data_IF_906937570485
#
_entry.id   IF_906937570485
#
_cell.length_a   1.000
_cell.length_b   1.000
_cell.length_c   1.000
_cell.angle_alpha   90.00
_cell.angle_beta   90.00
_cell.angle_gamma   90.00
#
_symmetry.space_group_name_H-M   'P 1'
#
loop_
_entity.id
_entity.type
_entity.pdbx_description
1 polymer ?
#
# COMPACT_ATOMS: atom_id res chain seq x y z
N UNK A 1 -18.12 -18.42 -54.85
CA UNK A 1 -17.21 -18.95 -53.57
C UNK A 1 -17.27 -18.55 -52.18
N UNK A 2 -18.10 -19.19 -51.38
CA UNK A 2 -18.48 -18.92 -50.09
C UNK A 2 -17.31 -19.91 -49.41
N UNK A 3 -16.67 -19.47 -48.89
CA UNK A 3 -16.05 -20.28 -47.56
C UNK A 3 -16.23 -20.93 -46.28
N UNK A 4 -17.23 -22.03 -45.92
CA UNK A 4 -17.67 -22.34 -44.83
C UNK A 4 -16.87 -22.88 -43.79
N UNK A 5 -16.21 -22.33 -42.84
CA UNK A 5 -15.32 -22.68 -41.51
C UNK A 5 -15.89 -23.94 -40.59
N UNK A 6 -15.27 -25.10 -40.93
CA UNK A 6 -15.57 -26.17 -40.59
C UNK A 6 -14.75 -26.70 -39.20
N UNK A 7 -15.47 -26.70 -37.88
CA UNK A 7 -14.48 -26.70 -36.83
C UNK A 7 -15.12 -28.33 -36.47
N UNK A 8 -14.02 -28.61 -36.55
CA UNK A 8 -14.34 -30.25 -36.28
C UNK A 8 -13.28 -30.55 -34.85
N UNK A 9 -14.25 -30.55 -33.62
CA UNK A 9 -13.67 -30.95 -32.39
C UNK A 9 -13.75 -32.60 -32.46
N UNK A 10 -12.80 -33.16 -32.46
CA UNK A 10 -12.46 -35.05 -32.35
C UNK A 10 -12.39 -35.28 -31.01
N UNK A 11 -13.63 -35.36 -30.12
CA UNK A 11 -14.06 -36.36 -28.98
C UNK A 11 -14.53 -37.66 -29.64
N UNK A 12 -13.43 -38.55 -28.92
CA UNK A 12 -14.20 -39.87 -28.89
C UNK A 12 -14.54 -40.11 -27.52
N UNK A 13 -15.82 -39.98 -27.78
CA UNK A 13 -17.07 -40.49 -26.10
C UNK A 13 -17.45 -41.92 -27.00
N UNK A 14 -17.17 -42.91 -26.22
CA UNK A 14 -17.91 -44.20 -25.81
C UNK A 14 -19.25 -44.06 -25.36
N UNK A 15 -20.46 -44.34 -26.38
CA UNK A 15 -21.81 -44.80 -25.91
C UNK A 15 -22.25 -45.33 -25.11
N UNK A 16 -22.62 -44.67 -23.47
CA UNK A 16 -23.95 -45.04 -22.66
C UNK A 16 -23.26 -44.25 -21.24
N UNK A 17 -23.04 -43.03 -21.23
CA UNK A 17 -22.85 -42.05 -20.17
C UNK A 17 -23.10 -40.95 -20.38
N UNK A 18 -24.38 -40.34 -19.43
CA UNK A 18 -25.15 -38.97 -19.46
C UNK A 18 -23.76 -38.22 -19.21
N UNK A 19 -24.17 -36.85 -19.95
CA UNK A 19 -23.06 -36.10 -19.10
C UNK A 19 -23.49 -35.56 -18.00
N UNK A 20 -22.09 -35.51 -17.20
CA UNK A 20 -21.99 -35.20 -16.38
C UNK A 20 -22.15 -34.01 -16.02
N UNK A 21 -22.76 -32.86 -15.73
CA UNK A 21 -22.75 -31.47 -15.20
C UNK A 21 -21.93 -31.61 -14.22
N UNK A 22 -20.28 -30.80 -14.81
CA UNK A 22 -19.24 -30.57 -13.93
C UNK A 22 -20.07 -28.94 -13.43
N UNK A 23 -20.40 -28.75 -12.31
CA UNK A 23 -20.81 -27.62 -11.97
C UNK A 23 -19.53 -27.17 -11.48
N UNK A 24 -19.16 -26.13 -12.27
CA UNK A 24 -17.94 -25.47 -11.99
C UNK A 24 -18.19 -24.44 -11.08
N UNK A 25 -17.98 -25.39 -10.00
CA UNK A 25 -18.36 -24.56 -7.96
C UNK A 25 -17.30 -23.07 -8.65
N UNK A 26 -17.36 -21.71 -9.06
CA UNK A 26 -16.72 -20.60 -8.97
C UNK A 26 -16.06 -20.83 -7.24
N UNK A 27 -14.62 -21.24 -7.02
CA UNK A 27 -13.77 -21.10 -6.26
C UNK A 27 -13.76 -19.90 -5.37
N UNK A 28 -14.85 -19.87 -4.20
CA UNK A 28 -15.06 -18.60 -3.63
C UNK A 28 -13.49 -18.26 -2.80
N UNK A 29 -12.57 -17.22 -3.26
CA UNK A 29 -11.39 -16.95 -2.82
C UNK A 29 -11.89 -16.89 -1.66
N UNK A 30 -10.97 -16.87 -0.49
CA UNK A 30 -10.85 -16.02 1.04
C UNK A 30 -11.13 -14.77 0.64
N UNK A 31 -11.81 -14.65 1.68
CA UNK A 31 -12.03 -13.06 1.85
C UNK A 31 -10.92 -12.07 1.82
N UNK A 32 -10.92 -10.67 1.18
CA UNK A 32 -10.00 -9.86 1.14
C UNK A 32 -8.84 -10.21 -0.11
N UNK A 33 -9.11 -11.02 -1.00
CA UNK A 33 -8.36 -11.68 -1.97
C UNK A 33 -9.09 -11.52 -3.22
N UNK A 34 -8.21 -11.16 -4.63
CA UNK A 34 -9.26 -11.06 -5.45
C UNK A 34 -8.51 -11.31 -6.78
N UNK A 35 -8.22 -11.90 -7.93
CA UNK A 35 -7.44 -12.32 -8.82
C UNK A 35 -7.19 -10.62 -9.26
N UNK A 36 -5.94 -10.82 -9.59
CA UNK A 36 -5.06 -9.80 -10.50
C UNK A 36 -5.47 -9.90 -11.65
N UNK A 37 -5.62 -8.64 -11.67
CA UNK A 37 -6.32 -8.16 -13.14
C UNK A 37 -5.57 -7.79 -14.43
N UNK A 38 -3.94 -7.98 -14.34
CA UNK A 38 -3.34 -8.44 -15.32
C UNK A 38 -3.40 -9.91 -15.65
N UNK A 39 -3.19 -10.58 -14.67
CA UNK A 39 -2.55 -12.34 -15.23
C UNK A 39 -3.22 -13.07 -14.07
N UNK A 40 -4.48 -12.87 -13.31
CA UNK A 40 -5.36 -13.45 -12.25
C UNK A 40 -5.23 -14.31 -11.46
N UNK A 41 -3.81 -14.00 -11.16
CA UNK A 41 -3.09 -14.69 -10.07
C UNK A 41 -3.51 -14.09 -8.34
N UNK A 42 -4.04 -14.73 -7.36
CA UNK A 42 -4.29 -14.01 -6.30
C UNK A 42 -3.72 -12.82 -5.41
N UNK A 43 -4.49 -11.95 -5.32
CA UNK A 43 -3.58 -10.76 -4.81
C UNK A 43 -4.33 -10.41 -3.67
N UNK A 44 -3.67 -9.34 -2.59
CA UNK A 44 -4.59 -8.78 -1.67
C UNK A 44 -4.13 -7.28 -1.18
N UNK A 45 -4.92 -6.53 -0.67
CA UNK A 45 -4.64 -5.07 -0.74
C UNK A 45 -3.37 -5.14 0.41
N UNK A 46 -2.63 -3.79 0.30
CA UNK A 46 -1.91 -3.33 1.26
C UNK A 46 -2.14 -2.86 1.92
N UNK A 47 -3.55 -2.43 2.44
CA UNK A 47 -4.50 -1.21 3.39
C UNK A 47 -4.41 -0.03 2.67
N UNK A 48 -3.61 0.51 1.75
CA UNK A 48 -3.46 1.94 0.88
C UNK A 48 -3.92 1.72 -0.67
N UNK A 49 -5.06 1.76 -0.84
CA UNK A 49 -5.43 1.97 -2.29
C UNK A 49 -4.55 2.57 -3.43
N UNK A 50 -3.96 4.09 -3.01
CA UNK A 50 -2.74 4.30 -4.01
C UNK A 50 -1.54 3.65 -4.38
N UNK A 51 -1.28 2.89 -2.98
CA UNK A 51 -0.34 2.35 -2.98
C UNK A 51 -0.48 0.60 -4.33
N UNK A 52 -1.69 0.16 -3.96
CA UNK A 52 -2.31 -1.05 -4.42
C UNK A 52 -2.04 -0.58 -6.13
N UNK A 53 -2.39 0.66 -6.46
CA UNK A 53 -2.91 1.16 -8.04
C UNK A 53 -1.17 0.68 -8.52
N UNK A 54 -0.25 1.50 -7.95
CA UNK A 54 0.89 1.46 -7.80
C UNK A 54 1.55 -0.51 -8.40
N UNK A 55 1.20 -1.06 -7.95
CA UNK A 55 2.28 -2.26 -8.04
C UNK A 55 1.45 -3.12 -9.30
N UNK A 56 2.36 -2.39 -10.24
CA UNK A 56 2.42 -2.85 -11.89
C UNK A 56 1.47 -3.76 -12.70
N UNK A 57 -0.43 -2.93 -12.03
CA UNK A 57 -1.35 -3.34 -12.75
C UNK A 57 -1.93 -4.58 -11.61
N UNK A 58 -1.28 -5.15 -10.92
CA UNK A 58 -1.87 -6.23 -10.12
C UNK A 58 -3.15 -5.29 -9.13
N UNK A 59 -3.06 -4.39 -8.76
CA UNK A 59 -3.98 -3.36 -8.14
C UNK A 59 -3.73 -3.99 -6.61
N UNK A 60 -2.57 -4.51 -5.98
CA UNK A 60 -2.52 -4.93 -4.85
C UNK A 60 -1.34 -6.17 -5.17
N UNK A 61 -0.83 -6.68 -3.73
CA UNK A 61 0.46 -7.11 -3.68
C UNK A 61 -0.18 -8.76 -3.69
N UNK A 62 0.42 -9.23 -4.78
CA UNK A 62 0.38 -10.65 -5.26
C UNK A 62 0.78 -11.16 -4.14
N UNK A 63 0.32 -12.58 -3.94
CA UNK A 63 0.60 -13.76 -2.90
C UNK A 63 1.68 -14.32 -3.56
N UNK A 64 2.25 -15.04 -2.39
CA UNK A 64 3.91 -15.17 -2.43
C UNK A 64 4.88 -14.46 -2.96
N UNK A 65 4.67 -12.73 -2.30
CA UNK A 65 5.80 -11.44 -2.72
C UNK A 65 5.72 -10.73 -1.29
N UNK A 66 7.09 -10.34 -1.33
CA UNK A 66 7.06 -9.13 -0.58
C UNK A 66 7.68 -7.78 -1.27
N UNK A 67 7.19 -6.61 -0.42
CA UNK A 67 7.49 -5.25 -0.32
C UNK A 67 8.49 -4.83 0.70
N UNK A 68 9.75 -4.29 -0.03
CA UNK A 68 10.17 -3.70 0.86
C UNK A 68 10.04 -1.49 0.83
N UNK A 69 10.10 -0.80 1.92
CA UNK A 69 9.67 -0.25 1.68
C UNK A 69 10.54 0.81 2.86
N UNK A 70 11.65 1.61 2.14
CA UNK A 70 12.70 2.15 2.71
C UNK A 70 12.40 3.79 3.01
N UNK A 71 12.47 4.40 3.74
CA UNK A 71 12.34 5.71 4.18
C UNK A 71 13.55 6.35 4.82
N UNK A 72 13.78 7.49 3.85
CA UNK A 72 15.10 8.32 4.23
C UNK A 72 14.72 9.43 5.63
N UNK A 73 15.11 9.88 6.14
CA UNK A 73 15.14 10.78 7.45
C UNK A 73 14.45 9.90 8.98
N UNK A 74 13.73 10.84 9.43
CA UNK A 74 13.38 10.32 11.45
C UNK A 74 11.94 10.28 11.35
N UNK A 75 11.09 10.53 9.44
CA UNK A 75 9.84 10.45 9.86
C UNK A 75 9.28 8.99 10.34
N UNK A 76 7.91 8.81 10.32
CA UNK A 76 7.42 7.08 10.30
C UNK A 76 6.55 6.98 9.51
N UNK A 77 6.42 7.53 8.11
CA UNK A 77 5.45 6.99 7.03
C UNK A 77 5.17 5.80 6.57
N UNK A 78 6.36 5.28 6.43
CA UNK A 78 6.39 3.74 6.31
C UNK A 78 6.04 2.57 7.39
N UNK A 79 6.22 3.19 8.29
CA UNK A 79 5.30 2.62 9.71
C UNK A 79 3.88 2.29 10.17
N UNK A 80 3.24 3.71 9.06
CA UNK A 80 1.85 4.05 8.99
C UNK A 80 1.60 3.07 8.16
N UNK A 81 2.13 3.15 6.71
CA UNK A 81 1.98 1.95 5.43
C UNK A 81 1.70 0.77 5.97
N UNK A 82 2.18 0.27 6.89
CA UNK A 82 2.24 -1.14 7.59
C UNK A 82 1.39 -1.06 8.94
N UNK A 83 0.87 -0.08 9.35
CA UNK A 83 -0.41 -0.65 9.94
C UNK A 83 -1.76 -0.59 9.50
N UNK A 84 -1.90 0.39 8.51
CA UNK A 84 -2.58 0.14 6.97
C UNK A 84 -3.24 -1.48 6.63
N UNK A 85 -1.32 -1.99 6.58
CA UNK A 85 -1.66 -3.34 6.10
C UNK A 85 -1.97 -4.26 6.68
N UNK A 86 -1.08 -4.33 8.38
CA UNK A 86 -2.11 -5.17 9.79
C UNK A 86 -3.36 -4.96 9.53
N UNK A 87 -3.97 -3.47 9.52
CA UNK A 87 -5.57 -3.40 9.47
C UNK A 87 -6.07 -3.96 8.72
N UNK A 88 -5.64 -3.67 7.65
CA UNK A 88 -6.44 -4.54 6.40
C UNK A 88 -6.44 -5.89 6.88
N UNK A 89 -5.38 -6.70 6.88
CA UNK A 89 -5.38 -8.22 7.36
C UNK A 89 -6.66 -8.31 8.17
N UNK A 90 -6.50 -7.91 9.56
CA UNK A 90 -7.55 -8.09 10.54
C UNK A 90 -8.38 -7.74 9.96
N UNK A 91 -9.48 -6.89 9.30
CA UNK A 91 -10.36 -6.53 8.80
C UNK A 91 -11.13 -7.82 8.21
N UNK A 92 -10.13 -7.87 7.28
CA UNK A 92 -10.54 -9.07 6.36
C UNK A 92 -10.38 -10.81 7.27
N UNK A 93 -9.89 -10.87 7.67
CA UNK A 93 -9.89 -12.22 8.60
C UNK A 93 -8.43 -13.05 8.38
N UNK A 94 -7.23 -12.23 8.23
CA UNK A 94 -6.29 -12.49 8.14
C UNK A 94 -5.22 -12.70 9.29
N UNK A 95 -4.37 -13.99 9.53
CA UNK A 95 -3.46 -14.06 10.02
C UNK A 95 -2.30 -13.40 10.01
N UNK A 96 -2.00 -12.48 10.55
CA UNK A 96 -1.00 -10.95 10.76
C UNK A 96 -0.13 -11.35 11.74
N UNK A 97 1.47 -11.50 11.48
CA UNK A 97 2.54 -12.02 11.82
C UNK A 97 3.13 -10.89 12.11
N UNK A 98 3.32 -10.40 13.48
CA UNK A 98 4.34 -8.84 13.91
C UNK A 98 5.59 -9.25 14.06
N UNK A 99 6.39 -8.87 13.67
CA UNK A 99 7.90 -8.72 14.32
C UNK A 99 8.45 -7.81 15.01
N UNK A 100 8.56 -7.72 16.09
CA UNK A 100 9.62 -6.91 17.06
C UNK A 100 8.77 -6.19 17.13
N UNK A 101 7.35 -6.20 18.04
CA UNK A 101 6.56 -5.45 18.54
C UNK A 101 5.89 -6.38 20.06
N UNK A 102 5.27 -5.86 21.12
CA UNK A 102 4.46 -6.89 21.30
C UNK A 102 2.81 -6.47 21.37
N UNK A 103 1.75 -7.28 21.57
CA UNK A 103 0.55 -7.74 21.40
C UNK A 103 0.02 -6.31 21.49
N UNK A 104 0.09 -5.48 21.98
CA UNK A 104 -0.15 -3.75 22.51
C UNK A 104 -0.12 -3.05 21.19
N UNK A 105 0.83 -3.10 20.26
CA UNK A 105 1.47 -2.51 18.63
C UNK A 105 -0.09 -2.68 18.32
N UNK A 106 -0.83 -3.79 18.51
CA UNK A 106 -2.42 -3.59 17.76
C UNK A 106 -3.31 -2.25 18.08
N UNK A 107 -3.06 -2.05 19.15
CA UNK A 107 -3.97 -0.54 19.73
C UNK A 107 -3.52 0.65 18.97
N UNK A 108 -1.95 0.75 18.41
CA UNK A 108 -2.08 1.51 17.43
C UNK A 108 -2.52 1.54 15.84
N UNK A 109 -3.29 0.63 15.19
CA UNK A 109 -4.17 0.45 14.46
C UNK A 109 -4.85 1.31 13.90
N UNK A 110 -4.69 2.00 12.51
CA UNK A 110 -6.01 3.03 12.54
C UNK A 110 -7.61 2.23 12.44
N UNK A 111 -8.74 3.01 12.64
CA UNK A 111 -9.85 2.57 12.68
C UNK A 111 -10.16 2.49 11.25
N UNK A 112 -11.35 2.00 10.70
CA UNK A 112 -11.99 1.60 9.65
C UNK A 112 -12.81 3.10 9.26
N UNK A 113 -12.74 3.84 8.50
CA UNK A 113 -13.81 5.42 8.35
C UNK A 113 -14.58 4.46 7.91
N UNK A 114 -16.04 5.56 8.62
CA UNK A 114 -17.05 5.57 8.00
C UNK A 114 -17.14 6.24 6.60
N UNK A 115 -17.76 5.23 5.66
CA UNK A 115 -18.11 5.70 4.44
C UNK A 115 -19.65 6.84 4.83
N UNK A 116 -19.42 8.09 4.42
CA UNK A 116 -20.39 9.04 4.46
C UNK A 116 -21.43 8.74 3.44
N UNK A 117 -22.03 7.46 3.39
CA UNK A 117 -23.12 7.42 2.05
C UNK A 117 -24.24 8.30 2.69
N UNK A 118 -24.58 8.81 3.83
CA UNK A 118 -25.66 9.56 4.16
C UNK A 118 -25.39 11.10 3.94
N UNK A 119 -24.28 11.91 3.08
CA UNK A 119 -24.01 13.58 3.11
C UNK A 119 -24.19 13.56 1.57
N UNK A 120 -25.49 13.00 0.90
CA UNK A 120 -25.67 13.54 -0.48
C UNK A 120 -27.46 13.09 -0.54
N UNK A 121 -28.22 13.16 -0.01
CA UNK A 121 -29.69 13.12 0.67
C UNK A 121 -30.27 14.41 1.25
N UNK A 122 -30.31 15.53 0.75
CA UNK A 122 -30.72 16.84 1.20
C UNK A 122 -30.22 17.74 0.04
N UNK A 123 -30.98 18.18 -0.96
CA UNK A 123 -31.01 19.62 -1.71
C UNK A 123 -32.52 19.33 -2.28
N UNK A 124 -33.40 19.93 -2.26
CA UNK A 124 -34.46 19.57 -3.62
C UNK A 124 -34.30 21.14 -3.91
N UNK A 125 -33.68 21.06 -4.87
CA UNK A 125 -34.09 22.27 -6.69
C UNK A 125 -34.97 22.25 -7.23
N UNK A 126 -36.11 22.13 -7.42
CA UNK A 126 -36.65 22.38 -8.79
C UNK A 126 -35.89 23.11 -10.09
N UNK A 127 -35.88 22.69 -10.96
CA UNK A 127 -35.85 23.70 -12.37
C UNK A 127 -35.53 22.58 -13.84
N UNK A 128 -36.14 23.10 -14.40
CA UNK A 128 -36.82 22.42 -15.79
C UNK A 128 -36.09 21.99 -16.07
N UNK A 129 -35.58 21.20 -17.30
CA UNK A 129 -34.99 20.70 -18.46
C UNK A 129 -33.98 21.24 -19.68
N UNK A 130 -32.59 21.39 -19.08
CA UNK A 130 -32.43 22.51 -20.55
C UNK A 130 -31.28 21.02 -20.86
N UNK A 131 -31.09 20.81 -21.98
CA UNK A 131 -30.31 19.83 -22.41
C UNK A 131 -28.77 19.95 -22.79
N UNK A 132 -28.51 19.36 -21.91
CA UNK A 132 -27.34 19.25 -21.56
C UNK A 132 -25.82 17.97 -22.42
N UNK A 133 -25.52 18.75 -23.67
CA UNK A 133 -24.23 17.98 -24.44
C UNK A 133 -24.41 16.34 -23.90
N UNK A 134 -24.59 15.36 -24.05
CA UNK A 134 -24.19 14.05 -23.85
C UNK A 134 -22.60 14.00 -24.81
N UNK A 135 -21.68 15.10 -24.81
CA UNK A 135 -20.23 14.69 -25.27
C UNK A 135 -19.61 15.30 -23.83
N UNK A 136 -20.20 15.87 -23.04
CA UNK A 136 -19.29 16.06 -21.51
C UNK A 136 -19.09 15.16 -20.72
N UNK A 137 -19.79 14.08 -20.94
CA UNK A 137 -20.09 12.18 -20.08
C UNK A 137 -19.15 11.24 -20.65
N UNK A 138 -18.71 11.99 -22.10
CA UNK A 138 -17.75 10.99 -22.41
C UNK A 138 -16.34 11.23 -21.90
N UNK A 139 -15.57 12.38 -21.92
CA UNK A 139 -15.23 13.31 -21.34
C UNK A 139 -14.44 13.05 -19.65
N UNK A 140 -15.60 13.00 -18.91
CA UNK A 140 -15.47 12.85 -17.46
C UNK A 140 -15.12 11.64 -17.10
N UNK A 141 -15.83 10.49 -17.63
CA UNK A 141 -15.35 9.05 -17.57
C UNK A 141 -13.60 9.05 -17.88
N UNK A 142 -12.74 9.65 -18.48
CA UNK A 142 -11.69 9.53 -19.44
C UNK A 142 -10.66 10.16 -17.99
N UNK A 143 -11.14 11.53 -17.29
CA UNK A 143 -10.38 12.72 -16.67
C UNK A 143 -10.72 12.40 -15.35
N UNK A 144 -11.32 12.00 -14.70
CA UNK A 144 -11.93 11.64 -13.23
C UNK A 144 -11.48 10.42 -12.47
N UNK A 145 -10.94 9.53 -12.75
CA UNK A 145 -10.12 8.34 -12.72
C UNK A 145 -8.39 8.58 -12.06
N UNK A 146 -8.35 9.75 -11.53
CA UNK A 146 -7.20 10.35 -10.53
C UNK A 146 -7.40 11.03 -9.59
N UNK A 147 -8.49 11.40 -9.10
CA UNK A 147 -8.88 12.38 -8.03
C UNK A 147 -10.22 12.34 -7.56
N UNK A 148 -10.85 11.03 -7.48
CA UNK A 148 -12.05 10.91 -6.58
C UNK A 148 -12.02 9.30 -6.50
N UNK A 149 -12.03 9.09 -5.09
CA UNK A 149 -12.12 7.50 -4.69
C UNK A 149 -13.19 6.35 -5.52
N UNK A 150 -12.61 6.37 -6.59
CA UNK A 150 -13.07 4.78 -7.31
C UNK A 150 -13.47 3.49 -6.78
N UNK A 151 -14.20 3.51 -5.69
CA UNK A 151 -15.07 2.54 -5.06
C UNK A 151 -16.00 2.38 -6.84
N UNK A 152 -15.11 1.55 -7.62
CA UNK A 152 -15.71 0.93 -9.15
C UNK A 152 -17.20 0.26 -8.10
N UNK A 153 -18.08 0.71 -8.66
CA UNK A 153 -19.46 -0.33 -8.62
C UNK A 153 -19.11 -1.51 -9.00
N UNK A 154 -19.21 -2.22 -7.91
CA UNK A 154 -19.28 -3.17 -7.97
C UNK A 154 -20.58 -4.05 -8.09
N UNK A 155 -21.09 -4.09 -8.97
CA UNK A 155 -22.28 -4.98 -9.03
C UNK A 155 -22.14 -6.81 -8.87
N UNK A 156 -21.99 -6.62 -7.70
CA UNK A 156 -22.49 -7.92 -7.17
C UNK A 156 -22.21 -8.04 -5.38
N UNK A 157 -23.26 -8.40 -4.68
CA UNK A 157 -23.06 -8.29 -3.36
C UNK A 157 -21.09 -8.88 -2.90
N UNK A 158 -20.50 -8.59 -2.96
CA UNK A 158 -19.01 -8.65 -2.22
C UNK A 158 -18.16 -8.18 -1.64
N UNK A 159 -17.70 -8.51 -0.84
CA UNK A 159 -17.02 -7.79 0.39
C UNK A 159 -15.67 -6.68 -0.44
N UNK A 160 -15.57 -5.78 0.78
CA UNK A 160 -14.87 -4.52 0.07
C UNK A 160 -13.48 -5.21 0.60
N UNK A 161 -12.43 -5.03 -1.08
CA UNK A 161 -11.11 -5.55 -1.32
C UNK A 161 -10.26 -4.45 -0.57
N UNK A 162 -9.98 -3.63 -0.18
CA UNK A 162 -9.92 -2.15 0.48
C UNK A 162 -10.53 -1.42 1.41
N UNK A 163 -10.20 -1.64 2.40
CA UNK A 163 -11.21 -0.64 3.18
C UNK A 163 -10.49 0.28 3.45
N UNK A 164 -11.08 1.54 3.77
CA UNK A 164 -10.28 3.54 3.87
C UNK A 164 -10.50 3.19 5.56
N UNK A 165 -9.22 3.75 6.15
CA UNK A 165 -8.81 4.13 6.97
C UNK A 165 -8.58 5.23 8.03
N UNK A 166 -8.60 5.79 8.51
CA UNK A 166 -8.60 7.22 9.63
C UNK A 166 -7.75 6.51 10.60
N UNK A 167 -6.68 7.61 10.63
CA UNK A 167 -5.59 7.60 11.63
C UNK A 167 -6.03 8.60 13.04
N UNK A 168 -6.82 8.61 13.01
CA UNK A 168 -7.54 9.90 14.03
C UNK A 168 -8.16 8.70 15.05
N UNK A 169 -8.86 8.14 14.36
CA UNK A 169 -9.73 6.29 15.03
C UNK A 169 -8.82 5.71 15.13
N UNK A 170 -9.11 4.40 16.31
CA UNK A 170 -8.64 3.26 16.44
C UNK A 170 -9.08 1.76 16.05
N UNK A 171 -8.65 1.12 15.61
CA UNK A 171 -9.14 -0.30 15.05
C UNK A 171 -10.51 -0.72 16.49
N UNK A 172 -11.19 -0.93 16.18
CA UNK A 172 -12.53 -1.49 17.03
C UNK A 172 -12.23 -2.87 17.08
N UNK A 173 -12.00 -3.67 18.07
CA UNK A 173 -11.99 -5.13 18.61
C UNK A 173 -13.17 -6.24 17.18
N UNK A 174 -14.45 -5.14 17.70
CA UNK A 174 -15.57 -5.37 16.67
C UNK A 174 -15.35 -5.34 15.08
N UNK A 175 -14.33 -5.23 14.74
CA UNK A 175 -14.11 -5.01 13.08
C UNK A 175 -13.26 -6.04 12.74
N UNK A 176 -11.93 -6.44 13.91
CA UNK A 176 -10.92 -7.01 13.74
C UNK A 176 -11.81 -8.82 13.89
N UNK A 177 -11.93 -9.51 12.43
CA UNK A 177 -12.10 -10.93 12.14
C UNK A 177 -10.91 -11.60 11.79
N UNK A 178 -9.65 -11.05 11.79
CA UNK A 178 -8.17 -11.71 11.88
C UNK A 178 -8.07 -11.66 13.57
N UNK A 179 -6.46 -12.37 13.35
CA UNK A 179 -5.71 -12.86 14.40
C UNK A 179 -4.49 -12.08 14.39
N UNK A 180 -3.73 -11.78 15.32
CA UNK A 180 -2.50 -11.15 15.21
C UNK A 180 -1.47 -11.62 16.35
N UNK A 181 0.04 -12.44 15.40
CA UNK A 181 0.87 -13.25 16.16
C UNK A 181 2.11 -12.53 15.94
N UNK A 182 2.00 -11.64 17.77
CA UNK A 182 3.34 -11.07 17.61
C UNK A 182 4.45 -12.38 18.06
N UNK A 183 5.67 -11.68 17.46
CA UNK A 183 6.84 -12.47 17.64
C UNK A 183 7.69 -11.55 18.32
N UNK A 184 7.91 -11.56 19.50
CA UNK A 184 8.92 -10.94 20.67
C UNK A 184 10.43 -10.14 20.05
N UNK A 185 10.52 -8.66 20.14
CA UNK A 185 11.57 -8.51 20.08
C UNK A 185 12.92 -9.42 19.88
N UNK A 186 13.93 -9.31 19.12
CA UNK A 186 15.41 -10.20 19.59
C UNK A 186 16.18 -9.55 20.86
N UNK A 187 15.55 -8.43 21.25
CA UNK A 187 16.19 -8.17 23.05
C UNK A 187 16.32 -6.32 22.60
N UNK A 188 15.81 -5.54 23.62
CA UNK A 188 16.75 -4.42 23.51
C UNK A 188 18.40 -4.92 23.88
N UNK A 189 19.24 -3.47 23.06
CA UNK A 189 20.40 -3.74 23.67
C UNK A 189 20.81 -3.60 25.17
N UNK A 190 20.34 -4.28 25.84
CA UNK A 190 20.53 -5.03 27.75
C UNK A 190 22.37 -4.58 27.78
N UNK A 191 22.40 -3.52 28.64
CA UNK A 191 24.25 -3.22 29.13
C UNK A 191 24.48 -4.08 29.69
N UNK A 192 23.42 -5.49 30.10
CA UNK A 192 24.07 -6.26 30.61
C UNK A 192 24.23 -7.80 29.66
N UNK A 193 25.42 -8.12 29.56
CA UNK A 193 25.53 -9.24 28.61
C UNK A 193 24.77 -10.46 29.79
N UNK A 194 23.67 -10.57 29.38
CA UNK A 194 23.45 -11.93 29.37
C UNK A 194 23.75 -12.95 28.74
N UNK A 195 24.55 -14.02 28.77
CA UNK A 195 24.92 -14.94 28.16
C UNK A 195 24.21 -15.47 26.84
N UNK A 196 24.54 -15.30 25.65
CA UNK A 196 23.98 -15.72 24.49
C UNK A 196 22.86 -16.54 24.09
N UNK A 197 21.95 -16.23 24.01
CA UNK A 197 21.20 -17.20 23.30
C UNK A 197 21.91 -17.75 22.01
N UNK A 198 22.47 -19.47 22.31
CA UNK A 198 23.32 -20.02 20.78
C UNK A 198 22.65 -19.55 19.73
N UNK A 199 21.42 -19.47 19.56
CA UNK A 199 21.07 -19.22 17.99
C UNK A 199 20.24 -18.13 17.61
N UNK A 200 20.64 -17.88 16.22
CA UNK A 200 20.44 -16.25 15.49
C UNK A 200 18.54 -15.63 15.81
N UNK A 201 18.18 -14.41 15.92
CA UNK A 201 17.71 -14.26 17.00
C UNK A 201 16.66 -13.85 15.36
N UNK A 202 17.14 -13.57 14.30
CA UNK A 202 16.24 -13.59 13.39
C UNK A 202 15.74 -15.02 12.92
N UNK A 203 16.92 -16.25 13.21
CA UNK A 203 16.35 -17.51 12.40
C UNK A 203 14.80 -17.71 13.57
N UNK A 204 15.14 -17.74 14.26
CA UNK A 204 13.69 -17.77 15.37
C UNK A 204 12.73 -17.36 14.64
N UNK A 205 12.20 -16.42 14.27
CA UNK A 205 11.41 -16.19 13.15
C UNK A 205 11.17 -16.48 12.30
N UNK A 206 12.32 -16.81 11.34
CA UNK A 206 11.35 -18.07 10.44
C UNK A 206 11.18 -19.33 10.73
N UNK A 207 11.74 -20.14 11.96
CA UNK A 207 11.05 -21.32 12.60
C UNK A 207 10.12 -21.07 12.86
N UNK A 208 9.28 -19.75 13.80
CA UNK A 208 8.19 -19.58 14.10
C UNK A 208 7.30 -19.29 13.06
N UNK A 209 7.35 -18.61 11.88
CA UNK A 209 6.26 -18.54 10.44
C UNK A 209 6.24 -19.58 10.04
N UNK A 210 7.12 -20.32 9.81
CA UNK A 210 7.45 -21.78 9.03
C UNK A 210 6.30 -22.79 10.13
N UNK A 211 6.51 -22.73 11.59
CA UNK A 211 5.40 -23.53 12.37
C UNK A 211 4.57 -22.99 12.60
N UNK A 212 3.92 -21.89 12.39
CA UNK A 212 2.56 -21.18 12.11
C UNK A 212 2.08 -21.62 11.05
N UNK A 213 2.71 -21.38 10.07
CA UNK A 213 2.16 -21.93 8.64
C UNK A 213 2.21 -23.54 8.28
N UNK A 214 2.82 -24.03 8.95
CA UNK A 214 2.45 -25.72 8.10
C UNK A 214 1.34 -26.38 9.63
N UNK A 215 1.04 -25.41 10.59
CA UNK A 215 -0.37 -25.61 11.21
C UNK A 215 -1.28 -25.12 10.62
N UNK A 216 -1.33 -24.20 9.89
CA UNK A 216 -2.75 -23.23 9.06
C UNK A 216 -3.06 -24.32 8.20
N UNK A 217 -4.70 -23.92 7.96
CA UNK A 217 -5.43 -24.39 6.72
C UNK A 217 -4.59 -23.94 5.67
N UNK A 218 -4.84 -24.64 4.17
CA UNK A 218 -4.61 -23.67 2.98
C UNK A 218 -5.27 -22.91 2.58
N UNK A 219 -6.45 -22.31 3.76
CA UNK A 219 -7.42 -21.16 2.89
C UNK A 219 -6.90 -20.06 4.09
N UNK A 220 -6.48 -20.03 4.88
CA UNK A 220 -6.19 -18.98 5.55
C UNK A 220 -4.90 -18.45 5.13
N UNK A 221 -5.17 -16.59 5.05
CA UNK A 221 -3.81 -16.22 4.68
C UNK A 221 -2.82 -15.07 5.76
N UNK A 222 -1.80 -15.44 5.06
CA UNK A 222 -0.80 -14.86 6.89
C UNK A 222 -0.29 -14.06 5.81
N UNK A 223 0.18 -12.70 6.56
CA UNK A 223 1.07 -11.36 6.24
C UNK A 223 1.60 -10.98 7.26
N UNK A 224 3.06 -11.00 6.50
CA UNK A 224 3.85 -10.64 7.69
C UNK A 224 4.85 -8.87 7.62
N UNK A 225 4.43 -8.65 8.97
CA UNK A 225 4.70 -7.54 9.02
C UNK A 225 6.08 -7.46 10.11
N UNK A 226 7.19 -6.33 9.42
CA UNK A 226 8.40 -6.27 9.90
C UNK A 226 8.45 -4.66 10.26
N UNK A 227 8.17 -3.82 10.91
CA UNK A 227 8.45 -2.32 10.73
C UNK A 227 9.78 -2.10 11.33
N UNK A 228 10.82 -1.04 11.01
CA UNK A 228 11.71 -0.66 10.96
C UNK A 228 13.02 -1.72 11.12
N UNK A 229 12.92 -2.52 10.18
CA UNK A 229 13.67 -4.13 10.03
C UNK A 229 15.54 -3.27 10.50
N UNK A 230 16.31 -3.48 11.64
CA UNK A 230 17.79 -3.29 11.73
C UNK A 230 17.37 -2.54 12.59
N UNK A 231 16.30 -1.42 12.99
CA UNK A 231 16.20 -0.56 13.90
C UNK A 231 17.13 -0.91 15.65
N UNK A 232 17.88 -0.11 15.70
CA UNK A 232 18.85 -0.37 17.47
C UNK A 232 17.74 -0.42 18.41
N UNK A 233 16.42 0.21 18.36
CA UNK A 233 15.76 0.17 19.47
C UNK A 233 14.79 -1.53 19.52
N UNK A 234 14.69 -1.91 18.68
CA UNK A 234 14.14 -2.93 18.66
C UNK A 234 14.87 -4.43 18.31
N UNK A 235 16.09 -4.27 17.72
CA UNK A 235 17.04 -5.26 17.10
C UNK A 235 18.16 -5.21 17.75
N UNK A 236 18.78 -6.62 18.19
CA UNK A 236 20.52 -6.46 18.63
C UNK A 236 21.10 -6.16 17.31
N UNK A 237 22.43 -6.00 17.84
CA UNK A 237 23.65 -5.46 16.94
C UNK A 237 23.83 -6.64 16.24
N UNK A 238 23.66 -7.59 17.06
CA UNK A 238 24.33 -9.01 16.05
C UNK A 238 23.08 -9.20 14.86
N UNK A 239 21.62 -8.80 14.77
CA UNK A 239 21.12 -8.82 13.54
C UNK A 239 21.46 -7.74 12.25
N UNK A 240 22.42 -7.09 12.27
CA UNK A 240 23.46 -6.14 11.53
C UNK A 240 23.96 -6.90 10.33
N UNK A 241 24.70 -7.81 11.33
CA UNK A 241 25.39 -8.57 10.40
C UNK A 241 24.96 -9.74 9.26
N UNK A 242 25.63 -9.09 8.14
CA UNK A 242 25.10 -10.01 6.75
C UNK A 242 24.93 -11.68 7.11
N UNK A 243 25.93 -11.87 7.29
CA UNK A 243 25.17 -13.47 7.52
C UNK A 243 23.47 -13.64 8.41
N UNK A 244 23.47 -13.20 9.07
CA UNK A 244 22.22 -12.57 10.28
C UNK A 244 20.71 -12.36 8.87
N UNK A 245 21.07 -11.11 8.69
CA UNK A 245 19.93 -9.92 7.62
C UNK A 245 20.11 -10.74 6.34
N UNK A 246 20.95 -11.35 5.70
CA UNK A 246 20.50 -11.67 4.22
C UNK A 246 20.32 -13.43 4.52
N UNK A 247 20.86 -14.04 5.09
CA UNK A 247 20.09 -15.43 5.60
C UNK A 247 18.60 -15.60 5.97
N UNK A 248 18.25 -14.56 6.81
CA UNK A 248 16.65 -13.92 6.87
C UNK A 248 16.14 -13.98 6.20
N UNK A 249 16.43 -12.79 5.03
CA UNK A 249 15.50 -12.33 4.02
C UNK A 249 15.40 -13.58 3.27
N UNK A 250 16.76 -13.83 2.53
CA UNK A 250 16.55 -15.64 2.17
C UNK A 250 15.80 -16.65 2.42
N UNK A 251 15.33 -17.05 3.87
CA UNK A 251 14.85 -17.68 4.52
C UNK A 251 13.13 -17.19 4.35
N UNK A 252 13.07 -15.79 4.56
CA UNK A 252 11.71 -15.33 4.43
C UNK A 252 10.85 -15.45 2.70
N UNK A 253 12.23 -14.78 1.92
CA UNK A 253 11.84 -15.39 0.10
C UNK A 253 11.52 -16.86 -0.01
N UNK A 254 12.29 -17.66 0.83
CA UNK A 254 12.15 -19.16 0.19
C UNK A 254 10.22 -19.84 1.16
N UNK A 255 10.55 -19.31 2.25
CA UNK A 255 8.85 -19.58 2.66
C UNK A 255 7.33 -18.33 1.94
N UNK A 256 7.68 -17.89 1.34
CA UNK A 256 6.84 -16.90 0.17
C UNK A 256 6.99 -17.64 -0.88
N UNK A 257 7.61 -18.40 -1.49
CA UNK A 257 7.89 -19.08 -2.56
C UNK A 257 7.10 -20.65 -2.30
N UNK A 258 7.21 -21.04 -1.22
CA UNK A 258 6.44 -22.03 -0.74
C UNK A 258 5.15 -22.14 -0.32
N UNK A 259 4.45 -21.03 -0.17
CA UNK A 259 3.35 -20.57 0.99
C UNK A 259 3.23 -19.87 -0.36
N UNK A 260 3.05 -19.83 -2.03
CA UNK A 260 2.73 -18.82 -2.81
C UNK A 260 1.13 -18.66 -2.91
N UNK A 261 0.59 -18.95 -2.37
CA UNK A 261 -1.00 -19.12 -2.21
C UNK A 261 -1.62 -18.51 -0.84
N UNK A 262 -0.69 -17.84 0.05
CA UNK A 262 -1.39 -17.85 1.39
C UNK A 262 -0.60 -16.75 1.60
N UNK A 263 0.89 -16.46 1.71
CA UNK A 263 1.94 -15.88 2.78
C UNK A 263 2.05 -14.37 1.83
N UNK A 264 2.08 -12.86 2.35
CA UNK A 264 2.82 -12.11 1.52
C UNK A 264 3.46 -10.97 2.59
N UNK A 265 4.36 -10.48 2.65
CA UNK A 265 5.14 -9.28 3.48
C UNK A 265 5.18 -7.93 2.85
N UNK A 266 5.62 -7.38 3.89
CA UNK A 266 6.04 -5.93 4.10
C UNK A 266 6.90 -5.72 5.60
N UNK A 267 7.96 -5.19 4.78
CA UNK A 267 9.29 -4.78 5.50
C UNK A 267 9.78 -3.40 5.42
N UNK A 268 9.60 -2.32 6.73
CA UNK A 268 10.32 -1.65 6.42
C UNK A 268 11.77 -1.27 6.97
N UNK A 269 12.80 -0.43 6.47
CA UNK A 269 13.80 -0.12 6.69
C UNK A 269 14.15 1.61 6.96
N UNK A 270 14.88 1.80 7.61
CA UNK A 270 15.00 3.42 8.04
C UNK A 270 16.89 3.67 7.58
N UNK A 271 16.40 4.39 5.96
CA UNK A 271 17.94 4.44 4.97
C UNK A 271 18.57 5.35 5.41
N UNK A 272 18.20 5.96 6.99
CA UNK A 272 18.93 7.27 7.48
C UNK A 272 20.01 6.21 8.32
N UNK A 273 19.72 5.23 9.10
CA UNK A 273 20.68 4.39 9.63
C UNK A 273 21.38 3.28 8.35
N UNK A 274 20.56 2.68 7.39
CA UNK A 274 21.13 1.67 6.55
C UNK A 274 21.04 2.35 5.46
N UNK A 275 22.31 3.34 4.90
CA UNK A 275 22.11 4.21 3.52
C UNK A 275 21.84 3.03 2.28
N UNK A 276 21.35 3.37 1.29
CA UNK A 276 21.12 2.46 0.01
C UNK A 276 22.62 2.03 -0.88
N UNK A 277 23.18 3.02 -0.71
CA UNK A 277 24.36 3.39 -0.97
C UNK A 277 25.69 1.83 -0.24
N UNK A 278 24.90 1.39 0.49
CA UNK A 278 25.50 -0.01 1.52
C UNK A 278 25.23 -1.27 0.44
N UNK A 279 26.31 -1.98 0.34
CA UNK A 279 26.08 -3.19 0.04
C UNK A 279 25.25 -4.10 0.67
N UNK A 280 25.15 -3.67 1.52
CA UNK A 280 24.08 -4.96 2.76
C UNK A 280 23.25 -4.83 2.25
N UNK A 281 22.81 -3.26 1.96
CA UNK A 281 21.07 -3.06 1.79
C UNK A 281 21.00 -3.12 0.28
N UNK A 282 21.85 -2.87 -0.78
CA UNK A 282 21.89 -3.67 -2.16
C UNK A 282 21.63 -4.96 -2.20
N UNK A 283 21.87 -5.72 -1.11
CA UNK A 283 21.84 -7.55 -1.52
C UNK A 283 20.27 -7.34 -0.57
N UNK A 284 19.62 -6.92 0.02
CA UNK A 284 18.60 -6.92 0.83
C UNK A 284 17.92 -6.64 -0.41
N UNK A 285 17.46 -5.47 -0.82
CA UNK A 285 17.00 -5.05 -2.03
C UNK A 285 16.19 -6.31 -3.37
N UNK A 286 17.44 -6.90 -3.45
CA UNK A 286 17.82 -8.15 -4.15
C UNK A 286 17.11 -9.29 -4.42
N UNK A 287 16.81 -9.40 -2.54
CA UNK A 287 16.20 -10.74 -1.99
C UNK A 287 14.50 -9.98 -1.87
N UNK A 288 14.58 -9.39 -2.08
CA UNK A 288 12.81 -8.41 -1.88
C UNK A 288 12.41 -8.36 -3.59
N UNK A 289 11.07 -8.57 -3.51
CA UNK A 289 10.42 -8.85 -5.00
C UNK A 289 10.42 -7.25 -5.19
N UNK A 290 9.60 -6.48 -4.25
CA UNK A 290 9.84 -4.80 -4.45
C UNK A 290 10.19 -4.44 -3.74
N UNK A 291 10.70 -2.91 -4.36
CA UNK A 291 11.08 -2.13 -3.75
C UNK A 291 11.02 -0.35 -3.98
N UNK A 292 10.35 0.48 -2.57
CA UNK A 292 9.85 1.63 -2.83
C UNK A 292 10.62 2.28 -2.08
N UNK A 293 10.69 3.57 -1.82
CA UNK A 293 11.77 4.45 -1.44
C UNK A 293 10.71 5.70 -1.20
N UNK A 294 10.13 6.23 0.20
CA UNK A 294 9.61 7.00 0.87
C UNK A 294 10.86 8.29 1.01
N UNK A 295 10.48 9.69 0.37
CA UNK A 295 11.89 10.65 0.45
C UNK A 295 10.75 11.56 1.20
N UNK A 296 10.77 11.66 2.27
CA UNK A 296 9.96 13.38 3.29
C UNK A 296 10.28 14.23 2.89
N UNK A 297 9.97 15.27 2.86
CA UNK A 297 10.50 16.37 2.53
C UNK A 297 10.52 17.32 3.80
N UNK A 298 11.38 17.75 3.80
CA UNK A 298 11.85 18.58 5.51
C UNK A 298 10.68 19.84 5.43
N UNK A 299 10.23 19.77 6.35
CA UNK A 299 9.34 20.43 6.78
C UNK A 299 9.90 22.02 6.67
N UNK A 300 9.23 23.09 6.24
CA UNK A 300 9.91 24.04 5.80
C UNK A 300 10.09 24.80 7.25
N UNK A 301 11.19 25.07 8.07
CA UNK A 301 10.91 25.54 8.71
C UNK A 301 10.55 27.19 9.41
N UNK A 302 9.74 27.26 9.69
CA UNK A 302 8.97 28.95 10.05
C UNK A 302 7.72 28.79 8.49
N UNK A 303 7.37 27.60 8.16
CA UNK A 303 6.29 27.95 7.67
C UNK A 303 4.83 27.85 8.21
N UNK A 304 3.81 28.84 8.55
CA UNK A 304 2.79 29.17 9.53
C UNK A 304 2.02 27.30 9.02
N UNK A 305 1.53 26.67 10.38
CA UNK A 305 0.98 25.56 10.55
C UNK A 305 0.04 25.43 9.52
N UNK A 306 -0.40 24.72 8.35
CA UNK A 306 -1.10 24.79 7.65
C UNK A 306 -2.96 25.10 8.34
N UNK A 307 -3.23 26.54 7.81
CA UNK A 307 -4.41 27.12 8.47
C UNK A 307 -5.95 25.81 8.25
N UNK A 308 -5.92 25.09 9.40
CA UNK A 308 -7.20 24.25 10.04
C UNK A 308 -7.98 24.63 9.59
N UNK A 309 -8.89 24.17 8.27
CA UNK A 309 -10.01 24.52 7.30
C UNK A 309 -9.84 24.49 6.22
N UNK A 310 -8.20 24.80 5.02
CA UNK A 310 -8.59 25.39 4.13
C UNK A 310 -7.99 23.74 3.19
N UNK A 311 -8.99 23.24 2.68
CA UNK A 311 -8.84 21.81 1.47
C UNK A 311 -7.50 21.99 0.91
N UNK A 312 -6.92 22.83 0.76
CA UNK A 312 -5.91 22.96 -0.43
C UNK A 312 -4.62 22.77 0.45
N UNK A 313 -4.00 22.79 1.49
CA UNK A 313 -3.09 22.07 2.46
C UNK A 313 -2.85 20.81 2.67
N UNK A 314 -4.02 20.52 2.58
CA UNK A 314 -4.19 18.16 2.93
C UNK A 314 -3.74 17.67 2.17
N UNK A 315 -3.85 18.42 0.55
CA UNK A 315 -3.20 17.76 -0.23
C UNK A 315 -1.78 17.87 -0.89
N UNK A 316 -1.03 18.82 -0.59
CA UNK A 316 0.50 19.57 -0.38
C UNK A 316 1.20 18.22 -0.53
N UNK A 317 2.68 18.07 -1.02
CA UNK A 317 3.08 17.14 -1.23
C UNK A 317 4.03 17.02 0.06
N UNK A 318 4.17 15.65 0.81
CA UNK A 318 4.67 15.62 2.27
C UNK A 318 6.08 15.08 2.12
N UNK A 319 6.37 14.38 0.69
CA UNK A 319 7.52 13.65 0.64
C UNK A 319 6.91 13.28 -1.40
N UNK A 320 8.48 12.89 -1.55
CA UNK A 320 8.51 11.68 -2.94
C UNK A 320 8.80 10.52 -2.58
N UNK A 321 8.16 9.87 -3.39
CA UNK A 321 8.10 8.13 -3.65
C UNK A 321 8.49 8.15 -4.69
N UNK A 322 10.11 7.22 -4.82
CA UNK A 322 10.58 6.08 -5.52
C UNK A 322 10.43 4.82 -5.84
N UNK A 323 10.00 4.01 -7.02
CA UNK A 323 9.78 2.61 -6.82
C UNK A 323 11.36 2.18 -8.12
N UNK A 324 11.73 1.35 -7.22
CA UNK A 324 12.97 1.08 -7.74
C UNK A 324 12.81 -0.71 -8.06
N UNK A 325 11.67 -1.16 -7.40
CA UNK A 325 11.11 -2.80 -7.89
C UNK A 325 9.88 -2.73 -7.86
N UNK A 326 8.93 -3.52 -8.71
CA UNK A 326 8.21 -3.64 -8.54
C UNK A 326 7.73 -5.26 -8.28
N UNK A 327 6.90 -6.23 -7.59
CA UNK A 327 6.48 -7.73 -7.67
C UNK A 327 6.73 -7.99 -8.52
N UNK A 328 6.90 -9.62 -9.16
CA UNK A 328 6.54 -10.40 -10.47
C UNK A 328 7.13 -9.32 -11.56
N UNK A 329 7.06 -8.40 -11.67
CA UNK A 329 7.34 -7.49 -12.90
C UNK A 329 8.38 -7.21 -13.45
N UNK A 330 9.31 -7.09 -12.37
CA UNK A 330 10.81 -6.54 -12.82
C UNK A 330 11.94 -8.28 -12.38
N UNK A 331 11.10 -9.95 -11.77
CA UNK A 331 11.58 -10.69 -12.04
C UNK A 331 11.24 -11.03 -13.30
N UNK A 332 10.26 -10.96 -14.36
CA UNK A 332 9.67 -11.17 -15.73
C UNK A 332 10.71 -10.24 -16.67
N UNK A 333 11.47 -9.34 -16.12
CA UNK A 333 12.36 -8.82 -17.21
C UNK A 333 11.37 -7.40 -17.59
N UNK A 334 10.66 -7.35 -16.55
CA UNK A 334 10.41 -5.83 -16.96
C UNK A 334 11.55 -4.24 -16.69
N UNK A 335 11.34 -3.82 -17.08
CA UNK A 335 12.35 -2.76 -17.06
C UNK A 335 12.81 -1.79 -18.03
N UNK A 336 12.20 -2.71 -19.36
CA UNK A 336 12.89 -1.82 -20.51
C UNK A 336 11.84 -0.56 -20.89
N UNK A 337 12.00 0.27 -21.71
CA UNK A 337 12.27 1.75 -22.11
C UNK A 337 10.35 1.79 -22.00
N UNK A 338 9.73 1.00 -22.26
CA UNK A 338 8.42 1.58 -23.17
C UNK A 338 7.48 1.30 -22.08
N UNK A 339 7.92 1.37 -20.40
CA UNK A 339 6.05 1.51 -19.04
C UNK A 339 6.68 2.41 -18.17
N UNK A 340 6.47 3.75 -18.59
CA UNK A 340 7.33 4.86 -17.83
C UNK A 340 6.22 5.33 -16.74
N UNK A 341 5.19 5.16 -16.38
CA UNK A 341 4.54 5.55 -15.31
C UNK A 341 5.20 5.27 -14.30
N UNK A 342 5.26 4.46 -13.47
CA UNK A 342 6.33 4.14 -12.48
C UNK A 342 7.83 4.56 -12.34
N UNK A 343 8.61 5.40 -13.50
CA UNK A 343 9.20 6.05 -13.35
C UNK A 343 8.96 7.75 -13.24
N UNK A 344 8.47 8.32 -13.49
CA UNK A 344 7.21 9.46 -12.96
C UNK A 344 8.02 9.60 -11.12
N UNK A 345 8.41 10.98 -11.33
CA UNK A 345 8.44 11.40 -9.98
C UNK A 345 6.95 11.25 -9.08
N UNK A 346 6.87 10.15 -8.47
CA UNK A 346 5.86 10.15 -7.40
C UNK A 346 5.72 11.24 -6.28
N UNK A 347 4.77 11.74 -5.43
CA UNK A 347 4.94 12.23 -4.51
C UNK A 347 3.95 11.60 -3.63
N UNK A 348 4.05 11.74 -1.54
CA UNK A 348 2.89 11.30 -1.25
C UNK A 348 2.55 12.26 -0.25
N UNK A 349 1.05 11.86 0.24
CA UNK A 349 0.60 13.05 1.26
C UNK A 349 0.11 12.12 2.33
N UNK A 350 -0.31 12.54 3.55
CA UNK A 350 -0.95 11.89 4.49
C UNK A 350 -1.99 12.82 5.03
N UNK A 351 -3.14 12.14 5.25
CA UNK A 351 -3.89 13.35 6.04
C UNK A 351 -4.84 12.08 6.92
N UNK A 352 -5.08 12.45 7.86
CA UNK A 352 -5.68 11.60 8.96
C UNK A 352 -7.08 10.53 8.72
N UNK A 353 -7.74 11.20 7.96
CA UNK A 353 -9.45 11.09 7.36
C UNK A 353 -8.79 10.25 6.23
N UNK A 354 -8.27 10.66 5.10
CA UNK A 354 -8.16 10.09 3.64
C UNK A 354 -6.98 8.78 3.51
N UNK A 355 -5.75 8.63 4.45
CA UNK A 355 -5.10 8.30 4.81
C UNK A 355 -3.57 8.74 4.01
N UNK A 356 -2.86 7.44 3.66
CA UNK A 356 -1.73 8.20 2.43
C UNK A 356 -2.06 8.04 1.36
N UNK A 357 -2.26 8.89 0.41
CA UNK A 357 -2.17 9.38 -1.11
C UNK A 357 -1.06 9.54 -1.44
N UNK A 358 -0.69 8.84 -3.10
CA UNK A 358 0.38 8.60 -3.39
C UNK A 358 0.08 8.95 -5.44
N UNK A 359 0.52 10.02 -5.66
CA UNK A 359 0.23 10.89 -7.05
C UNK A 359 1.80 11.31 -7.63
N UNK A 360 1.52 11.33 -9.02
CA UNK A 360 2.20 12.02 -9.46
C UNK A 360 2.93 13.23 -8.85
N UNK A 361 4.23 14.24 -8.66
CA UNK A 361 4.80 14.60 -8.31
C UNK A 361 4.56 15.87 -9.57
N UNK A 362 3.78 16.83 -9.02
CA UNK A 362 3.13 18.35 -9.94
C UNK A 362 3.81 19.37 -8.91
N UNK A 363 4.73 20.11 -8.88
CA UNK A 363 5.10 21.46 -8.75
C UNK A 363 4.00 22.34 -8.34
N UNK A 364 3.87 23.16 -7.33
CA UNK A 364 2.70 24.26 -7.58
C UNK A 364 3.16 25.22 -8.26
N UNK A 365 1.96 25.33 -9.06
CA UNK A 365 1.95 27.08 -10.28
C UNK A 365 2.80 27.87 -9.25
N UNK A 366 4.04 28.37 -9.56
CA UNK A 366 4.59 29.94 -9.30
C UNK A 366 3.67 30.60 -9.39
N UNK A 367 3.52 31.30 -8.39
CA UNK A 367 2.53 32.66 -8.08
C UNK A 367 4.04 33.55 -8.47
N UNK A 368 3.43 34.26 -9.42
CA UNK A 368 3.96 35.28 -10.23
C UNK A 368 4.13 36.56 -9.34
N UNK A 369 5.21 36.96 -7.98
CA UNK A 369 5.11 37.84 -7.67
C UNK A 369 5.34 39.47 -8.46
N UNK A 370 4.88 39.03 -9.52
CA UNK A 370 4.30 40.26 -10.55
C UNK A 370 3.06 40.66 -10.87
N UNK A 371 3.14 41.15 -8.88
CA UNK A 371 1.59 42.56 -9.43
C UNK A 371 1.31 43.06 -7.84
N UNK A 372 2.47 43.93 -7.75
CA UNK A 372 2.37 45.21 -6.80
C UNK A 372 3.33 45.90 -6.65
N UNK A 373 3.44 46.89 -8.28
CA UNK A 373 3.86 48.23 -8.27
C UNK A 373 2.37 48.63 -8.14
N UNK A 374 2.08 49.53 -7.27
CA UNK A 374 0.66 50.75 -7.13
C UNK A 374 1.25 51.39 -7.80
N UNK A 375 0.44 51.58 -8.81
CA UNK A 375 0.51 52.73 -9.47
C UNK A 375 -0.05 54.03 -8.37
N UNK A 376 1.06 55.02 -8.43
CA UNK A 376 0.47 56.22 -7.48
C UNK A 376 -0.29 57.58 -8.51
N UNK A 377 -1.52 56.80 -8.25
CA UNK A 377 -3.22 57.83 -8.38
C UNK A 377 -3.45 58.28 -7.40
N UNK A 378 -3.34 60.08 -7.76
CA UNK A 378 -4.45 60.57 -6.92
C UNK A 378 -3.79 60.97 -5.52
N UNK A 379 -2.89 62.25 -5.57
CA UNK A 379 -3.00 63.63 -4.10
C UNK A 379 -4.17 63.96 -4.49
N UNK A 380 -5.26 63.85 -3.49
CA UNK A 380 -5.59 64.74 -2.83
C UNK A 380 -6.12 66.55 -3.11
N UNK A 381 -7.04 66.67 -3.84
CA UNK A 381 -7.86 67.93 -3.72
C UNK A 381 -8.10 68.30 -2.15
N UNK A 382 -7.57 69.25 -1.41
CA UNK A 382 -7.67 69.88 -0.15
C UNK A 382 -7.49 71.71 -0.28
N UNK A 383 -7.91 72.07 0.02
CA UNK A 383 -7.67 73.94 0.14
C UNK A 383 -7.36 73.97 1.46
N UNK A 384 -6.37 75.09 1.68
CA UNK A 384 -6.64 75.96 2.77
C UNK A 384 -5.82 77.30 2.00
N UNK A 385 -6.01 78.54 2.55
CA UNK A 385 -6.02 79.65 2.03
C UNK A 385 -5.04 80.50 2.60
N UNK A 386 -4.57 81.45 1.64
CA UNK A 386 -4.54 82.46 1.58
C UNK A 386 -4.38 83.52 0.31
#
# INVERSE_FOLDING_TARGET
>A
MSFTKRNTVLSSARPGQAPAQVKVEKQQLAPGLRPSPLDGRPTTSTGTASLDQLLAGHRGLPLGTCLLVEEQGTTDFSGILLRYYAAEGLVQGHQVHLVGFPPEWKHQLPGVAVSDTKAKTSQPSAAAPEERMKIAWRYEALGNAASAGAAAREGNSGATFCHSFDLSKRLAQTSCKGALHPTPSTGPPSLVQTPARSGSPLKAIIKHLKAKLESSSPSEIHRVVIPSLLSPALYAVQCTQPTEVLQFLHGLRALLRQYSNQLTAIITLPTSLFPRSSGLVRWMELLCDGVVELIPLPATPGAAPPPSGDKKSVDQPQGLLKVHSLPVYHEKGGGGAETSAWRETLSFSLSASKGLNIKPYSLPPMEDELQKEKSPASTVKDGMEF
#
